data_IF_001661566574
#
_entry.id   IF_001661566574
#
_cell.length_a   1.000
_cell.length_b   1.000
_cell.length_c   1.000
_cell.angle_alpha   90.00
_cell.angle_beta   90.00
_cell.angle_gamma   90.00
#
_symmetry.space_group_name_H-M   'P 1'
#
loop_
_entity.id
_entity.type
_entity.pdbx_description
1 polymer ?
#
# COMPACT_ATOMS: atom_id res chain seq x y z
N UNK A 1 -12.56 -70.68 -11.84
CA UNK A 1 -13.02 -69.50 -10.77
C UNK A 1 -12.83 -68.06 -10.95
N UNK A 2 -13.95 -67.51 -10.83
CA UNK A 2 -14.26 -66.29 -11.35
C UNK A 2 -13.59 -64.84 -10.30
N UNK A 3 -13.18 -63.95 -10.67
CA UNK A 3 -13.90 -62.91 -11.13
C UNK A 3 -12.99 -61.82 -11.78
N UNK A 4 -13.35 -60.69 -12.56
CA UNK A 4 -12.62 -60.37 -13.72
C UNK A 4 -13.22 -58.56 -13.69
N UNK A 5 -12.40 -57.97 -14.81
CA UNK A 5 -12.39 -56.44 -15.15
C UNK A 5 -12.80 -55.05 -14.12
N UNK A 6 -12.70 -53.60 -14.86
CA UNK A 6 -12.29 -52.99 -15.98
C UNK A 6 -11.52 -51.86 -15.06
N UNK A 7 -10.44 -51.09 -15.82
CA UNK A 7 -10.45 -50.26 -17.24
C UNK A 7 -11.06 -49.20 -16.43
N UNK A 8 -10.58 -47.74 -17.32
CA UNK A 8 -11.33 -46.42 -17.51
C UNK A 8 -9.58 -45.52 -17.26
N UNK A 9 -9.24 -45.44 -17.92
CA UNK A 9 -9.20 -43.67 -18.71
C UNK A 9 -8.94 -42.28 -18.13
N UNK A 10 -8.32 -41.56 -18.59
CA UNK A 10 -7.92 -40.34 -18.70
C UNK A 10 -8.72 -39.29 -19.21
N UNK A 11 -8.68 -38.03 -18.85
CA UNK A 11 -8.39 -36.86 -19.65
C UNK A 11 -7.58 -35.51 -18.91
N UNK A 12 -6.56 -34.97 -19.72
CA UNK A 12 -6.17 -33.97 -19.82
C UNK A 12 -6.56 -32.19 -19.31
N UNK A 13 -5.26 -31.87 -18.83
CA UNK A 13 -4.78 -30.61 -19.20
C UNK A 13 -5.72 -29.25 -18.06
N UNK A 14 -4.79 -28.42 -17.76
CA UNK A 14 -4.57 -27.42 -17.31
C UNK A 14 -3.61 -26.44 -17.03
N UNK A 15 -2.77 -26.56 -17.61
CA UNK A 15 -2.13 -24.68 -17.96
C UNK A 15 -0.90 -23.97 -16.95
N UNK A 16 0.14 -23.88 -17.40
CA UNK A 16 0.76 -23.13 -17.24
C UNK A 16 0.86 -21.53 -17.28
N UNK A 17 1.70 -20.53 -16.76
CA UNK A 17 2.25 -19.48 -17.09
C UNK A 17 1.67 -18.33 -16.60
N UNK A 18 2.29 -17.44 -15.99
CA UNK A 18 2.37 -16.20 -15.74
C UNK A 18 2.61 -15.49 -16.72
N UNK A 19 2.00 -14.38 -16.51
CA UNK A 19 1.50 -13.50 -17.36
C UNK A 19 1.14 -12.32 -16.92
N UNK A 20 2.06 -11.09 -16.30
CA UNK A 20 1.80 -9.51 -16.25
C UNK A 20 0.83 -9.07 -16.65
N UNK A 21 0.73 -8.40 -15.39
CA UNK A 21 1.00 -7.19 -15.02
C UNK A 21 0.94 -5.89 -16.40
N UNK A 22 -0.13 -5.50 -16.89
CA UNK A 22 -0.53 -3.69 -16.90
C UNK A 22 0.62 -3.12 -18.12
N UNK A 23 0.07 -3.48 -19.13
CA UNK A 23 0.46 -1.97 -19.85
C UNK A 23 -0.82 -2.10 -21.02
N UNK A 24 -2.04 -0.75 -20.63
CA UNK A 24 -1.73 0.27 -21.35
C UNK A 24 -2.70 0.22 -22.64
N UNK A 25 -4.14 0.58 -22.77
CA UNK A 25 -5.02 1.66 -23.19
C UNK A 25 -5.60 1.72 -23.38
N UNK A 26 -6.87 3.23 -22.66
CA UNK A 26 -7.75 3.57 -22.88
C UNK A 26 -9.46 3.21 -22.61
N UNK A 27 -10.06 3.61 -21.46
CA UNK A 27 -11.39 3.86 -21.78
C UNK A 27 -12.69 3.37 -21.87
N UNK A 28 -12.79 2.94 -20.21
CA UNK A 28 -14.23 2.77 -19.59
C UNK A 28 -15.16 1.76 -19.72
N UNK A 29 -16.60 1.50 -19.61
CA UNK A 29 -17.47 2.57 -18.29
C UNK A 29 -18.06 1.20 -17.71
N UNK A 30 -18.88 1.80 -16.47
CA UNK A 30 -19.29 1.47 -15.04
C UNK A 30 -20.84 0.97 -16.21
N UNK A 31 -20.88 -0.23 -16.06
CA UNK A 31 -22.14 -1.11 -15.90
C UNK A 31 -21.89 -2.63 -16.09
N UNK A 32 -22.60 -4.00 -15.63
CA UNK A 32 -22.52 -4.52 -15.68
C UNK A 32 -22.55 -5.87 -14.19
N UNK A 33 -22.90 -5.63 -13.70
CA UNK A 33 -23.53 -6.90 -12.87
C UNK A 33 -24.65 -7.57 -13.42
N UNK A 34 -24.67 -9.41 -13.70
CA UNK A 34 -25.82 -10.03 -13.63
C UNK A 34 -26.22 -10.49 -15.08
N UNK A 35 -26.54 -12.07 -14.99
CA UNK A 35 -26.74 -12.57 -15.93
C UNK A 35 -26.77 -13.83 -16.18
N UNK A 36 -27.20 -15.24 -15.41
CA UNK A 36 -28.13 -16.02 -15.20
C UNK A 36 -27.95 -17.10 -16.46
N UNK A 37 -27.95 -18.57 -16.32
CA UNK A 37 -28.09 -19.24 -17.55
C UNK A 37 -27.93 -20.94 -17.23
N UNK A 38 -29.42 -21.23 -16.70
CA UNK A 38 -29.84 -22.70 -16.02
C UNK A 38 -29.96 -23.61 -17.05
N UNK A 39 -30.01 -24.94 -17.02
CA UNK A 39 -30.84 -25.78 -17.82
C UNK A 39 -30.85 -27.08 -17.00
N UNK A 40 -32.32 -27.59 -16.79
CA UNK A 40 -32.80 -28.78 -16.85
C UNK A 40 -33.56 -29.74 -17.32
N UNK A 41 -34.04 -31.04 -17.21
CA UNK A 41 -35.02 -32.20 -17.45
C UNK A 41 -34.35 -33.48 -18.39
N UNK A 42 -34.68 -34.36 -17.86
CA UNK A 42 -35.77 -35.32 -18.11
C UNK A 42 -36.17 -36.39 -17.09
N UNK A 43 -37.49 -37.02 -16.92
CA UNK A 43 -37.97 -37.72 -15.83
C UNK A 43 -39.00 -39.03 -16.78
N UNK A 44 -39.03 -40.05 -15.85
CA UNK A 44 -40.43 -40.99 -16.31
C UNK A 44 -41.12 -41.56 -15.07
N UNK A 45 -42.46 -41.88 -15.29
CA UNK A 45 -43.49 -42.42 -15.11
C UNK A 45 -43.98 -43.79 -13.91
N UNK A 46 -45.28 -43.90 -13.10
CA UNK A 46 -46.19 -44.99 -12.99
C UNK A 46 -46.01 -45.60 -11.74
N UNK A 47 -47.36 -45.41 -10.86
CA UNK A 47 -48.34 -45.72 -11.19
C UNK A 47 -49.14 -46.14 -9.81
N UNK A 48 -50.44 -46.11 -9.24
CA UNK A 48 -51.90 -46.34 -9.26
C UNK A 48 -52.13 -46.84 -7.45
N UNK A 49 -52.84 -46.81 -6.72
CA UNK A 49 -54.16 -47.06 -6.03
C UNK A 49 -54.76 -45.68 -5.34
N UNK A 50 -56.10 -46.13 -5.25
CA UNK A 50 -56.72 -45.40 -4.37
C UNK A 50 -57.22 -46.18 -3.38
N UNK A 51 -57.64 -45.73 -1.78
CA UNK A 51 -59.04 -45.90 -1.44
C UNK A 51 -59.26 -45.23 -0.08
N UNK A 52 -60.25 -44.53 -0.53
CA UNK A 52 -60.77 -43.29 1.04
C UNK A 52 -60.97 -44.34 2.44
N UNK A 53 -61.63 -43.81 4.06
CA UNK A 53 -62.10 -42.29 3.98
C UNK A 53 -60.96 -42.43 5.70
N UNK A 54 -61.51 -41.27 6.08
CA UNK A 54 -61.34 -40.38 7.94
C UNK A 54 -62.17 -41.40 8.75
N UNK A 55 -61.68 -41.09 10.02
CA UNK A 55 -61.67 -39.81 11.25
C UNK A 55 -60.08 -39.62 11.74
N UNK A 56 -60.04 -38.61 12.18
CA UNK A 56 -58.99 -38.15 13.36
C UNK A 56 -59.54 -38.70 14.95
N UNK A 57 -58.71 -38.55 15.52
CA UNK A 57 -58.38 -37.73 16.12
C UNK A 57 -56.69 -37.55 16.98
N UNK A 58 -55.86 -36.95 17.20
CA UNK A 58 -54.58 -36.37 17.53
C UNK A 58 -54.16 -37.61 18.55
N UNK A 59 -53.06 -38.18 18.21
CA UNK A 59 -51.90 -37.20 19.90
C UNK A 59 -50.61 -36.94 19.63
N UNK A 60 -50.32 -35.79 19.60
CA UNK A 60 -48.44 -35.42 20.37
C UNK A 60 -47.22 -35.79 18.79
N UNK A 61 -46.73 -34.31 18.76
CA UNK A 61 -45.64 -34.15 17.77
C UNK A 61 -44.58 -34.18 18.36
N UNK A 62 -43.96 -35.31 18.01
CA UNK A 62 -42.35 -35.64 17.83
C UNK A 62 -41.67 -34.53 17.81
N UNK A 63 -40.88 -33.99 18.82
CA UNK A 63 -40.48 -32.66 18.94
C UNK A 63 -39.22 -32.93 17.50
N UNK A 64 -39.11 -31.62 17.00
CA UNK A 64 -37.50 -32.08 16.09
C UNK A 64 -36.49 -31.37 16.92
N UNK A 65 -35.37 -32.95 16.69
CA UNK A 65 -33.81 -32.74 17.33
C UNK A 65 -33.14 -31.32 16.44
N UNK A 66 -32.68 -31.31 17.93
CA UNK A 66 -31.53 -30.00 17.37
C UNK A 66 -30.53 -30.33 16.84
N UNK A 67 -30.36 -29.46 15.88
CA UNK A 67 -29.29 -29.66 14.83
C UNK A 67 -27.74 -29.03 16.02
N UNK A 68 -26.81 -29.78 15.63
CA UNK A 68 -25.38 -29.32 16.36
C UNK A 68 -24.70 -27.83 16.29
N UNK A 69 -24.87 -27.17 17.11
CA UNK A 69 -23.86 -25.77 16.88
C UNK A 69 -22.81 -26.33 16.61
N UNK A 70 -22.03 -25.13 15.71
CA UNK A 70 -20.76 -25.19 14.98
C UNK A 70 -19.98 -24.64 16.15
N UNK A 71 -18.85 -25.33 15.77
CA UNK A 71 -17.80 -24.68 17.43
C UNK A 71 -17.34 -23.53 17.01
N UNK A 72 -17.26 -22.09 17.82
CA UNK A 72 -16.51 -20.93 17.34
C UNK A 72 -15.21 -20.99 17.37
N UNK A 73 -14.59 -20.46 16.11
CA UNK A 73 -12.95 -19.97 15.98
C UNK A 73 -12.41 -19.48 16.90
N UNK A 74 -11.05 -20.25 17.41
CA UNK A 74 -10.26 -19.98 18.73
C UNK A 74 -9.87 -18.17 18.33
N UNK A 75 -9.14 -17.51 19.29
CA UNK A 75 -8.68 -16.27 19.20
C UNK A 75 -7.90 -16.37 18.10
N UNK A 76 -7.92 -15.14 17.62
CA UNK A 76 -6.51 -14.74 16.68
C UNK A 76 -5.33 -14.59 18.03
N UNK A 77 -4.26 -14.93 17.48
CA UNK A 77 -2.62 -14.29 18.21
C UNK A 77 -2.67 -12.82 18.40
N UNK A 78 -2.36 -12.02 19.45
CA UNK A 78 -2.26 -11.25 19.61
C UNK A 78 -0.52 -10.73 18.92
N UNK A 79 -0.46 -10.29 17.70
CA UNK A 79 0.88 -10.12 17.86
C UNK A 79 1.71 -8.84 18.43
N UNK A 80 2.90 -9.59 18.90
CA UNK A 80 3.66 -9.06 20.19
C UNK A 80 3.99 -7.70 19.36
N UNK A 81 3.78 -6.58 20.70
CA UNK A 81 4.22 -5.31 20.03
C UNK A 81 5.60 -4.74 19.01
N UNK A 82 6.01 -4.26 18.43
CA UNK A 82 7.05 -3.81 17.50
C UNK A 82 7.74 -3.38 18.43
N UNK A 83 9.19 -3.49 18.52
CA UNK A 83 10.22 -3.01 19.61
C UNK A 83 10.32 -1.31 18.78
N UNK A 84 9.81 -0.40 19.60
CA UNK A 84 10.35 0.88 19.31
C UNK A 84 11.66 1.07 18.63
N UNK A 85 11.74 1.60 17.72
CA UNK A 85 12.74 2.02 16.79
C UNK A 85 13.43 3.10 17.81
N UNK A 86 15.12 3.45 17.80
CA UNK A 86 15.69 4.44 18.44
C UNK A 86 15.19 5.72 17.83
N UNK A 87 15.48 6.47 18.92
CA UNK A 87 14.92 8.15 18.82
C UNK A 87 16.31 8.62 17.66
N UNK A 88 15.92 9.41 16.63
CA UNK A 88 16.63 10.27 15.67
C UNK A 88 17.34 8.91 14.65
N UNK A 89 16.81 7.40 14.74
CA UNK A 89 17.54 6.63 13.39
C UNK A 89 16.81 6.99 12.30
N UNK A 90 15.23 7.44 12.17
CA UNK A 90 14.96 7.71 11.25
C UNK A 90 15.45 9.05 10.15
N UNK A 91 16.30 9.83 10.82
CA UNK A 91 16.88 11.02 10.21
C UNK A 91 17.98 10.12 9.86
N UNK A 92 19.15 9.76 10.76
CA UNK A 92 19.65 8.76 9.76
C UNK A 92 19.42 8.20 8.59
N UNK A 93 18.68 7.48 8.59
CA UNK A 93 18.23 6.80 7.45
C UNK A 93 17.89 7.59 6.13
N UNK A 94 16.93 8.63 6.31
CA UNK A 94 17.07 9.75 5.67
C UNK A 94 18.16 10.19 5.00
N UNK A 95 19.43 10.83 5.57
CA UNK A 95 20.29 11.18 5.56
C UNK A 95 21.51 10.71 4.54
N UNK A 96 21.48 9.11 5.25
CA UNK A 96 22.36 8.29 4.53
C UNK A 96 21.67 7.71 3.28
N UNK A 97 20.17 8.02 3.09
CA UNK A 97 19.63 7.53 1.82
C UNK A 97 19.78 9.19 1.25
N UNK A 98 19.71 10.14 1.02
CA UNK A 98 20.01 11.33 0.55
C UNK A 98 21.68 11.35 0.30
N UNK A 99 22.51 10.76 0.95
CA UNK A 99 24.40 10.18 0.45
C UNK A 99 24.22 9.88 -0.53
N UNK A 100 23.82 8.37 -0.38
CA UNK A 100 24.04 7.22 -1.63
C UNK A 100 23.10 7.51 -2.68
N UNK A 101 22.05 8.18 -2.85
CA UNK A 101 21.44 8.44 -4.09
C UNK A 101 21.79 9.79 -4.78
N UNK A 102 22.13 10.58 -4.06
CA UNK A 102 22.42 12.01 -4.48
C UNK A 102 23.79 12.70 -4.13
N UNK A 103 24.58 12.15 -3.72
CA UNK A 103 25.97 12.54 -2.84
C UNK A 103 25.75 14.09 -2.51
N UNK A 104 24.39 14.34 -1.28
CA UNK A 104 24.50 15.32 -1.15
C UNK A 104 25.11 15.85 -0.20
N UNK A 105 25.57 15.06 0.58
CA UNK A 105 26.80 15.81 1.90
C UNK A 105 27.88 15.75 1.33
N UNK A 106 28.26 14.95 0.29
CA UNK A 106 29.48 15.66 -0.40
C UNK A 106 29.30 16.62 -1.14
N UNK A 107 28.38 17.20 -1.64
CA UNK A 107 28.13 18.23 -2.65
C UNK A 107 28.37 19.38 -1.61
N UNK A 108 27.48 19.79 -0.41
CA UNK A 108 27.46 20.35 0.60
C UNK A 108 28.72 20.78 1.25
N UNK A 109 29.60 19.51 1.68
CA UNK A 109 31.04 19.45 2.57
C UNK A 109 31.89 20.10 1.19
N UNK A 110 31.82 20.24 0.10
CA UNK A 110 32.86 20.91 -0.94
C UNK A 110 33.21 22.03 -1.00
N UNK A 111 34.42 22.53 -0.69
CA UNK A 111 34.60 24.03 -1.07
C UNK A 111 34.29 24.40 -2.47
N UNK A 112 33.61 25.42 -2.77
CA UNK A 112 33.42 25.75 -4.46
C UNK A 112 34.40 26.99 -4.38
N UNK A 113 35.12 27.82 -3.51
CA UNK A 113 35.71 28.81 -4.04
C UNK A 113 36.87 28.91 -5.03
N UNK A 114 36.96 28.04 -5.52
CA UNK A 114 38.16 27.38 -6.63
C UNK A 114 37.09 27.21 -7.60
N UNK A 115 36.18 27.23 -7.91
CA UNK A 115 35.10 26.61 -9.13
C UNK A 115 34.31 27.91 -9.33
N UNK A 116 34.26 28.13 -10.75
CA UNK A 116 32.98 29.52 -11.20
C UNK A 116 31.72 28.58 -11.62
N UNK A 117 30.87 29.78 -11.42
CA UNK A 117 29.23 29.10 -11.79
C UNK A 117 28.74 27.83 -12.56
N UNK A 118 29.45 28.07 -13.93
CA UNK A 118 29.42 27.44 -14.87
C UNK A 118 29.88 25.77 -14.43
N UNK A 119 30.84 25.72 -13.87
CA UNK A 119 31.35 24.26 -12.93
C UNK A 119 30.37 23.99 -12.23
N UNK A 120 30.07 24.71 -11.13
CA UNK A 120 29.28 24.50 -9.89
C UNK A 120 27.74 23.72 -10.40
N UNK A 121 27.15 25.10 -11.59
CA UNK A 121 26.21 24.42 -12.47
C UNK A 121 26.23 23.12 -12.91
N UNK A 122 26.86 22.48 -13.53
CA UNK A 122 27.81 21.09 -14.16
C UNK A 122 27.25 20.40 -13.03
N UNK A 123 27.86 20.18 -11.87
CA UNK A 123 27.61 19.55 -10.95
C UNK A 123 26.67 19.68 -10.33
N UNK A 124 26.01 20.72 -9.88
CA UNK A 124 24.64 20.52 -8.89
C UNK A 124 23.41 20.40 -9.77
N UNK A 125 23.33 19.97 -10.99
CA UNK A 125 22.37 19.27 -12.04
C UNK A 125 21.84 18.22 -11.44
N UNK A 126 22.57 17.27 -11.15
CA UNK A 126 22.72 16.01 -11.32
C UNK A 126 22.18 15.80 -9.09
N UNK A 127 22.90 16.31 -8.48
CA UNK A 127 22.84 16.46 -7.00
C UNK A 127 21.07 16.96 -6.85
N UNK A 128 21.05 17.98 -7.73
CA UNK A 128 19.46 18.46 -7.36
C UNK A 128 18.15 17.19 -7.89
N UNK A 129 18.66 16.62 -9.17
CA UNK A 129 17.68 15.93 -9.88
C UNK A 129 17.81 14.67 -8.94
N UNK A 130 18.89 14.06 -8.30
CA UNK A 130 19.01 12.87 -7.70
C UNK A 130 18.32 12.68 -6.24
N UNK A 131 18.20 14.20 -5.69
CA UNK A 131 18.13 14.53 -4.16
C UNK A 131 16.37 14.42 -4.30
N UNK A 132 15.91 15.48 -5.74
CA UNK A 132 14.68 15.68 -5.47
C UNK A 132 13.83 14.24 -6.19
N UNK A 133 14.20 13.49 -7.09
CA UNK A 133 13.76 11.73 -6.94
C UNK A 133 13.45 11.06 -5.92
N UNK A 134 14.75 11.05 -5.06
CA UNK A 134 14.84 10.63 -4.15
C UNK A 134 13.26 11.42 -2.31
N UNK A 135 13.30 12.50 -2.62
CA UNK A 135 12.60 13.25 -1.92
C UNK A 135 10.94 12.77 -2.08
N UNK A 136 11.07 12.64 -3.51
CA UNK A 136 9.57 12.45 -4.26
C UNK A 136 9.01 10.97 -3.87
N UNK A 137 10.48 9.62 -4.28
CA UNK A 137 10.20 8.24 -4.06
C UNK A 137 9.91 8.46 -2.45
N UNK A 138 10.37 8.77 -1.33
CA UNK A 138 10.24 8.42 -0.03
C UNK A 138 8.60 9.93 0.37
N UNK A 139 8.47 10.47 0.01
CA UNK A 139 7.66 11.52 0.67
C UNK A 139 5.97 12.08 -0.28
N UNK A 140 6.44 11.83 -1.14
CA UNK A 140 5.28 11.89 -2.53
C UNK A 140 4.83 13.59 -1.85
N UNK A 141 5.83 14.56 -2.21
CA UNK A 141 5.99 15.97 -1.84
C UNK A 141 4.93 17.06 -2.61
N UNK A 142 3.86 17.35 -1.50
CA UNK A 142 2.77 18.07 -1.61
C UNK A 142 2.41 19.56 -1.18
N UNK A 143 1.55 19.97 -1.75
CA UNK A 143 1.48 21.60 -1.27
C UNK A 143 1.06 21.08 0.31
N UNK A 144 1.24 22.08 1.18
CA UNK A 144 0.81 21.88 2.77
C UNK A 144 -0.65 22.64 2.91
N UNK A 145 -0.65 23.87 1.69
CA UNK A 145 -2.43 24.47 1.52
C UNK A 145 -2.72 24.49 0.41
N UNK A 146 -3.44 24.07 -0.41
CA UNK A 146 -3.86 23.44 -1.43
C UNK A 146 -5.11 24.89 -1.82
N UNK A 147 -4.00 25.46 -2.48
CA UNK A 147 -4.70 27.16 -3.07
C UNK A 147 -3.04 27.56 -3.62
N UNK A 148 -3.46 28.32 -4.73
CA UNK A 148 -2.40 28.76 -5.78
C UNK A 148 -1.50 29.94 -5.10
N UNK A 149 -0.32 30.10 -5.22
CA UNK A 149 0.62 30.97 -4.98
C UNK A 149 -0.38 32.63 -5.58
N UNK A 150 -0.07 33.51 -5.04
CA UNK A 150 -0.86 34.91 -4.68
C UNK A 150 -2.26 34.75 -4.78
N UNK A 151 -2.91 33.77 -4.37
CA UNK A 151 -4.11 33.78 -3.77
C UNK A 151 -4.54 34.07 -2.44
N UNK A 152 -5.97 34.78 -2.25
CA UNK A 152 -6.02 35.23 -1.27
C UNK A 152 -6.71 34.17 -0.45
N UNK A 153 -6.18 33.97 0.87
CA UNK A 153 -6.29 32.71 2.00
C UNK A 153 -6.29 33.32 3.35
N UNK A 154 -7.20 33.12 4.02
CA UNK A 154 -7.79 33.20 5.32
C UNK A 154 -6.93 32.20 6.55
N UNK A 155 -5.95 32.64 7.31
CA UNK A 155 -4.75 32.04 8.11
C UNK A 155 -6.21 31.32 8.80
N UNK A 156 -6.90 31.96 9.48
CA UNK A 156 -7.82 31.44 10.66
C UNK A 156 -8.48 30.48 10.02
N UNK A 157 -8.79 29.95 8.70
CA UNK A 157 -9.50 28.91 8.25
C UNK A 157 -8.64 27.80 8.09
N UNK A 158 -6.87 27.62 8.46
CA UNK A 158 -6.30 26.73 8.00
C UNK A 158 -6.08 26.09 9.24
N UNK A 159 -5.59 24.69 9.06
CA UNK A 159 -5.07 23.74 9.96
C UNK A 159 -4.51 24.42 11.00
N UNK A 160 -3.55 24.30 12.23
CA UNK A 160 -2.65 25.00 12.97
C UNK A 160 -1.10 24.48 12.70
N UNK A 161 -0.42 25.08 12.53
CA UNK A 161 0.96 24.45 12.07
C UNK A 161 1.06 24.34 10.56
N UNK A 162 0.03 24.55 9.85
CA UNK A 162 0.08 24.42 8.26
C UNK A 162 0.52 25.99 7.69
N UNK A 163 0.85 27.06 8.27
CA UNK A 163 0.95 28.22 7.56
C UNK A 163 1.66 29.34 8.60
N UNK A 164 2.74 29.48 8.27
CA UNK A 164 3.39 31.18 9.40
C UNK A 164 3.02 32.39 8.87
N UNK A 165 2.63 33.12 9.21
CA UNK A 165 2.09 34.57 8.93
C UNK A 165 3.33 35.54 9.06
N UNK A 166 3.07 35.89 7.84
CA UNK A 166 4.38 37.18 7.65
C UNK A 166 4.21 38.67 7.41
N UNK A 167 4.49 39.39 7.97
CA UNK A 167 3.88 40.60 8.00
C UNK A 167 3.20 41.73 9.24
N UNK A 168 2.31 42.40 8.71
CA UNK A 168 1.81 42.80 9.49
C UNK A 168 0.38 41.60 10.16
N UNK A 169 0.82 41.26 11.54
CA UNK A 169 0.00 39.97 11.85
C UNK A 169 -0.74 41.07 12.91
N UNK A 170 -2.46 40.85 12.60
CA UNK A 170 -3.26 40.99 13.16
C UNK A 170 -4.75 41.54 12.35
N UNK A 171 -4.50 41.46 10.75
CA UNK A 171 -5.20 41.38 9.77
C UNK A 171 -5.69 40.00 9.94
N UNK A 172 -6.90 39.86 8.84
CA UNK A 172 -7.16 38.58 8.62
C UNK A 172 -6.97 38.37 7.63
N UNK A 173 -7.50 37.83 6.40
CA UNK A 173 -7.16 37.23 4.90
C UNK A 173 -6.09 37.81 4.03
N UNK A 174 -4.77 37.30 4.13
CA UNK A 174 -3.75 37.34 3.58
C UNK A 174 -3.28 36.74 2.18
N UNK A 175 -2.32 36.97 1.55
CA UNK A 175 -2.09 36.47 0.25
C UNK A 175 -1.20 34.90 0.68
N UNK A 176 -1.52 34.24 -0.29
CA UNK A 176 -0.52 32.99 -0.14
C UNK A 176 0.65 33.14 -0.76
N UNK A 177 1.91 33.22 -0.30
CA UNK A 177 3.68 33.78 -0.89
C UNK A 177 4.00 32.39 -1.20
N UNK A 178 3.77 31.03 -0.72
CA UNK A 178 4.30 29.92 -1.00
C UNK A 178 3.16 28.90 -0.38
N UNK A 179 2.94 27.49 -1.21
CA UNK A 179 1.90 26.64 -0.40
C UNK A 179 2.39 25.81 0.21
N UNK A 180 3.68 25.70 0.68
CA UNK A 180 4.02 24.82 1.74
C UNK A 180 4.91 23.33 1.36
N UNK A 181 5.26 22.93 1.79
CA UNK A 181 5.28 21.45 1.24
C UNK A 181 4.82 20.61 2.42
N UNK A 182 4.13 19.07 2.60
CA UNK A 182 3.79 18.29 3.10
C UNK A 182 4.06 17.34 2.51
N UNK A 183 4.53 16.04 3.39
CA UNK A 183 4.72 14.73 2.54
C UNK A 183 3.28 14.61 2.83
N UNK A 184 2.88 13.27 1.79
CA UNK A 184 1.75 12.91 1.61
C UNK A 184 1.88 11.22 1.90
N UNK A 185 2.74 10.94 2.07
CA UNK A 185 3.22 9.38 2.45
C UNK A 185 4.91 9.53 3.40
N UNK A 186 5.22 8.89 4.00
CA UNK A 186 6.61 8.48 4.90
C UNK A 186 6.80 7.16 4.21
N UNK A 187 7.55 7.01 3.38
CA UNK A 187 8.45 5.92 3.09
C UNK A 187 9.69 5.30 3.49
N UNK A 188 10.34 5.44 4.52
CA UNK A 188 11.68 5.50 4.81
C UNK A 188 11.90 3.55 5.22
N UNK A 189 13.66 3.71 3.65
CA UNK A 189 13.76 2.25 3.82
C UNK A 189 14.05 1.53 6.01
N UNK A 190 13.95 0.43 5.79
CA UNK A 190 14.15 -0.11 6.73
C UNK A 190 15.95 -0.16 6.93
N UNK A 191 16.10 0.22 8.36
CA UNK A 191 18.28 0.32 8.43
C UNK A 191 18.92 -0.92 8.34
N UNK A 192 19.53 -0.92 7.72
CA UNK A 192 20.06 -2.04 6.63
C UNK A 192 21.68 -1.87 7.27
N UNK A 193 22.04 -2.69 8.95
CA UNK A 193 23.44 -2.10 9.43
C UNK A 193 23.96 -3.19 10.40
N UNK A 194 24.77 -3.21 10.68
CA UNK A 194 25.38 -3.73 11.97
C UNK A 194 24.53 -3.43 13.08
N UNK A 195 24.25 -4.12 14.25
CA UNK A 195 23.67 -3.73 15.58
C UNK A 195 24.39 -2.87 16.03
N UNK A 196 26.12 -2.56 15.66
CA UNK A 196 26.87 -1.76 16.43
C UNK A 196 26.49 -0.37 16.55
N UNK A 197 26.33 0.33 17.53
CA UNK A 197 25.58 1.48 17.88
C UNK A 197 26.32 2.81 16.99
N UNK A 198 28.04 2.74 17.27
CA UNK A 198 28.82 3.51 16.09
C UNK A 198 28.66 3.35 15.32
N UNK A 199 28.90 2.27 14.09
CA UNK A 199 28.80 1.53 12.93
C UNK A 199 27.29 2.02 12.33
N UNK A 200 26.33 1.96 13.20
CA UNK A 200 24.97 2.64 12.75
C UNK A 200 24.78 4.38 12.61
N UNK A 201 26.03 5.31 12.64
CA UNK A 201 26.16 6.54 12.09
C UNK A 201 26.62 6.44 11.67
N UNK A 202 27.31 6.06 11.21
CA UNK A 202 28.32 5.84 9.64
C UNK A 202 27.09 6.18 8.59
N UNK A 203 27.07 7.19 7.89
CA UNK A 203 26.22 7.61 6.89
C UNK A 203 26.72 7.31 5.32
N UNK A 204 28.13 6.99 5.29
CA UNK A 204 28.95 6.63 4.24
C UNK A 204 29.53 5.93 4.23
N UNK A 205 30.49 4.61 4.07
CA UNK A 205 31.54 4.22 4.70
C UNK A 205 32.70 4.55 3.84
N UNK A 206 33.82 4.25 4.39
CA UNK A 206 35.18 4.87 3.87
C UNK A 206 35.54 3.86 3.21
N UNK A 207 36.05 4.10 2.16
CA UNK A 207 36.55 2.96 0.56
C UNK A 207 38.23 3.20 1.12
N UNK A 208 38.47 2.34 0.89
CA UNK A 208 39.49 1.40 1.14
C UNK A 208 40.65 0.86 0.14
N UNK A 209 41.55 1.09 -0.81
CA UNK A 209 42.18 0.21 -1.96
C UNK A 209 43.05 -0.90 -1.29
N UNK A 210 42.78 -2.09 -1.44
CA UNK A 210 44.06 -2.73 -1.08
C UNK A 210 44.92 -3.30 -2.45
N UNK A 211 45.81 -3.31 -1.94
CA UNK A 211 47.09 -3.53 -2.88
C UNK A 211 47.88 -4.75 -2.78
#
# INVERSE_FOLDING_TARGET
MLKPLALIALPAALLAGAADWYADDAGGPAWIDAVVGTLAVFGTAAGVAALKPEPAPAPAKPQATAAPAKPAPPPKPVKPPEPKRPEGEDALVLLATLQREARLIDFLKEDLSAYDDAQVGAAVRDVHRDAAAALDRLFALGPAVNAEEGSRVDPASLPAGRVKTTGHVGGGAGTLVHPGWAATKVNLPARTGPPDEAAARVLAPAEVEVG
#
